data_IF_872911360608
#
_entry.id   IF_872911360608
#
_cell.length_a   1.000
_cell.length_b   1.000
_cell.length_c   1.000
_cell.angle_alpha   90.00
_cell.angle_beta   90.00
_cell.angle_gamma   90.00
#
_symmetry.space_group_name_H-M   'P 1'
#
loop_
_entity.id
_entity.type
_entity.pdbx_description
1 polymer ?
#
# COMPACT_ATOMS: atom_id res chain seq x y z
N UNK A 1 6.44 -19.91 13.80
CA UNK A 1 7.19 -19.47 13.15
C UNK A 1 6.71 -18.97 11.72
N UNK A 2 6.82 -18.06 11.49
CA UNK A 2 6.49 -17.37 10.56
C UNK A 2 7.28 -17.52 8.99
N UNK A 3 6.13 -18.32 7.83
CA UNK A 3 6.76 -18.63 6.79
C UNK A 3 7.13 -17.01 5.69
N UNK A 4 8.15 -17.53 4.85
CA UNK A 4 8.13 -16.19 4.29
C UNK A 4 8.63 -15.96 2.85
N UNK A 5 7.90 -15.88 1.72
CA UNK A 5 8.35 -16.03 0.46
C UNK A 5 9.22 -14.51 -0.02
N UNK A 6 10.35 -14.55 -0.70
CA UNK A 6 11.08 -13.63 -0.69
C UNK A 6 11.52 -13.82 -2.50
N UNK A 7 11.14 -12.88 -3.04
CA UNK A 7 11.16 -12.69 -4.86
C UNK A 7 12.28 -11.46 -4.94
N UNK A 8 12.84 -11.40 -5.91
CA UNK A 8 13.51 -10.41 -6.98
C UNK A 8 13.37 -10.71 -8.36
N UNK A 9 13.73 -9.90 -9.04
CA UNK A 9 13.61 -9.89 -10.72
C UNK A 9 12.38 -9.66 -11.43
N UNK A 10 12.74 -10.18 -12.68
CA UNK A 10 11.19 -9.65 -13.62
C UNK A 10 10.47 -10.31 -13.49
N UNK A 11 10.46 -11.83 -12.88
CA UNK A 11 9.51 -13.00 -12.78
C UNK A 11 9.01 -12.83 -11.20
N UNK A 12 9.23 -12.12 -10.11
CA UNK A 12 8.90 -12.13 -8.91
C UNK A 12 7.41 -12.33 -8.82
N UNK A 13 6.64 -11.66 -9.54
CA UNK A 13 5.40 -12.20 -9.23
C UNK A 13 4.74 -13.95 -9.82
N UNK A 14 5.64 -14.06 -10.30
CA UNK A 14 4.85 -15.54 -10.95
C UNK A 14 5.53 -16.61 -9.81
N UNK A 15 7.03 -16.08 -9.63
CA UNK A 15 7.53 -17.28 -8.46
C UNK A 15 6.52 -16.72 -6.99
N UNK A 16 6.31 -16.08 -7.23
CA UNK A 16 6.09 -15.47 -5.36
C UNK A 16 4.21 -16.10 -5.53
N UNK A 17 3.42 -16.26 -6.46
CA UNK A 17 2.25 -16.55 -6.96
C UNK A 17 2.54 -18.33 -7.23
N UNK A 18 3.32 -19.03 -7.20
CA UNK A 18 3.62 -20.14 -7.35
C UNK A 18 4.13 -20.74 -6.16
N UNK A 19 4.61 -20.21 -5.37
CA UNK A 19 5.08 -20.11 -3.93
C UNK A 19 3.91 -20.36 -2.86
N UNK A 20 3.04 -19.37 -2.91
CA UNK A 20 1.77 -19.04 -2.71
C UNK A 20 1.02 -19.97 -3.05
N UNK A 21 0.50 -20.41 -3.79
CA UNK A 21 -0.40 -21.53 -4.58
C UNK A 21 0.44 -22.74 -3.86
N UNK A 22 1.67 -23.25 -3.52
CA UNK A 22 1.91 -24.46 -2.71
C UNK A 22 1.65 -24.48 -1.80
N UNK A 23 1.68 -23.25 -1.00
CA UNK A 23 1.67 -23.06 0.66
C UNK A 23 -0.13 -23.57 0.68
N UNK A 24 -1.00 -22.54 0.06
CA UNK A 24 -2.16 -23.22 -0.11
C UNK A 24 -2.64 -24.34 -0.19
N UNK A 25 -2.05 -24.89 -0.76
CA UNK A 25 -2.59 -26.63 -1.55
C UNK A 25 -1.89 -27.59 -0.88
N UNK A 26 -1.10 -27.12 -0.27
CA UNK A 26 -0.29 -28.43 1.28
C UNK A 26 -0.80 -27.64 2.36
N UNK A 27 -1.34 -26.39 2.87
CA UNK A 27 -2.43 -26.11 3.98
C UNK A 27 -3.49 -26.76 3.93
N UNK A 28 -4.09 -27.78 5.68
CA UNK A 28 -5.51 -27.49 5.53
C UNK A 28 -6.06 -26.96 7.10
N UNK A 29 -7.24 -26.71 6.69
CA UNK A 29 -7.95 -25.93 7.87
C UNK A 29 -8.63 -26.83 8.59
N UNK A 30 -8.84 -26.63 10.07
CA UNK A 30 -9.87 -26.42 10.41
C UNK A 30 -10.80 -25.65 11.23
N UNK A 31 -11.77 -25.45 10.95
CA UNK A 31 -12.36 -25.04 12.10
C UNK A 31 -12.98 -24.79 12.82
N UNK A 32 -13.06 -24.13 14.69
CA UNK A 32 -13.55 -24.48 15.57
C UNK A 32 -14.27 -23.12 15.64
N UNK A 33 -15.76 -23.68 15.52
CA UNK A 33 -16.89 -22.69 15.85
C UNK A 33 -17.04 -22.55 17.05
N UNK A 34 -17.01 -21.04 17.83
CA UNK A 34 -17.60 -21.14 19.36
C UNK A 34 -19.74 -21.23 18.40
N UNK A 35 -20.36 -22.05 19.10
CA UNK A 35 -21.67 -22.16 19.31
C UNK A 35 -22.35 -20.81 19.64
N UNK A 36 -21.95 -20.13 19.91
CA UNK A 36 -22.39 -18.59 20.61
C UNK A 36 -22.50 -17.58 19.45
N UNK A 37 -21.32 -17.67 18.31
CA UNK A 37 -21.47 -16.71 17.20
C UNK A 37 -22.30 -17.35 16.04
N UNK A 38 -23.25 -15.63 15.36
CA UNK A 38 -23.80 -16.30 14.66
C UNK A 38 -23.26 -16.83 13.28
N UNK A 39 -22.98 -17.80 12.64
CA UNK A 39 -22.40 -17.93 11.38
C UNK A 39 -23.02 -17.06 10.33
N UNK A 40 -22.31 -16.95 9.29
CA UNK A 40 -22.30 -15.83 9.01
C UNK A 40 -23.57 -16.49 7.73
N UNK A 41 -24.50 -15.98 7.01
CA UNK A 41 -25.86 -16.17 6.82
C UNK A 41 -25.78 -17.36 5.80
N UNK A 42 -24.45 -17.60 5.08
CA UNK A 42 -24.26 -18.48 4.47
C UNK A 42 -23.47 -19.54 4.64
N UNK A 43 -22.11 -19.90 6.46
CA UNK A 43 -21.68 -20.53 6.75
C UNK A 43 -20.05 -20.31 6.18
N UNK A 44 -19.80 -18.84 5.44
CA UNK A 44 -19.05 -18.63 5.16
C UNK A 44 -17.83 -18.09 6.14
N UNK A 45 -16.51 -18.61 5.97
CA UNK A 45 -15.59 -17.62 6.90
C UNK A 45 -15.56 -16.00 6.67
N UNK A 46 -15.51 -15.41 7.41
CA UNK A 46 -14.96 -13.74 7.07
C UNK A 46 -13.92 -13.85 6.52
N UNK A 47 -13.63 -12.76 5.01
CA UNK A 47 -13.02 -11.96 4.10
C UNK A 47 -11.83 -12.05 5.31
N UNK A 48 -10.71 -12.49 5.27
CA UNK A 48 -9.33 -11.99 5.83
C UNK A 48 -9.28 -13.44 6.81
N UNK A 49 -10.21 -14.20 7.07
CA UNK A 49 -10.17 -15.43 8.30
C UNK A 49 -9.49 -16.47 7.39
N UNK A 50 -8.98 -17.62 7.85
CA UNK A 50 -7.74 -18.84 6.95
C UNK A 50 -6.71 -18.42 7.15
N UNK A 51 -6.24 -18.76 5.91
CA UNK A 51 -4.42 -18.83 5.84
C UNK A 51 -4.40 -17.50 4.94
N UNK A 52 -3.49 -16.92 5.37
CA UNK A 52 -3.30 -15.35 4.55
C UNK A 52 -2.05 -15.12 4.48
N UNK A 53 -1.72 -14.38 3.41
CA UNK A 53 -0.46 -13.99 3.33
C UNK A 53 -0.50 -12.46 3.33
N UNK A 54 0.40 -11.36 4.14
CA UNK A 54 0.95 -10.19 3.82
C UNK A 54 2.07 -10.03 2.81
N UNK A 55 1.91 -8.74 1.89
CA UNK A 55 2.33 -8.39 0.76
C UNK A 55 2.77 -7.12 0.86
N UNK A 56 4.26 -7.24 0.61
CA UNK A 56 4.93 -5.91 0.43
C UNK A 56 5.91 -6.13 -1.01
N UNK A 57 5.38 -5.52 -1.94
CA UNK A 57 6.27 -5.54 -3.26
C UNK A 57 6.89 -4.39 -3.68
N UNK A 58 8.26 -4.92 -4.13
CA UNK A 58 9.32 -3.93 -4.53
C UNK A 58 8.48 -2.95 -5.83
N UNK A 59 8.67 -2.03 -5.94
CA UNK A 59 8.63 -0.76 -7.28
C UNK A 59 9.36 -1.17 -8.74
N UNK A 60 10.59 -1.77 -8.69
CA UNK A 60 11.40 -1.94 -9.81
C UNK A 60 11.69 -3.37 -9.41
N UNK A 61 11.26 -4.36 -10.64
CA UNK A 61 12.08 -5.54 -11.18
C UNK A 61 13.58 -5.85 -10.17
N UNK A 62 14.70 -4.49 -10.83
CA UNK A 62 15.75 -4.18 -9.85
C UNK A 62 16.20 -4.13 -8.36
N UNK A 63 15.11 -3.87 -7.84
CA UNK A 63 15.19 -3.24 -6.48
C UNK A 63 16.08 -5.08 -5.56
N UNK A 64 17.09 -4.26 -4.91
CA UNK A 64 17.66 -5.32 -3.80
C UNK A 64 16.86 -5.63 -2.74
N UNK A 65 15.34 -4.39 -2.36
CA UNK A 65 14.79 -4.61 -1.17
C UNK A 65 14.32 -6.04 -1.13
N UNK A 66 13.99 -6.46 -2.48
CA UNK A 66 13.28 -7.67 -3.03
C UNK A 66 11.29 -7.14 -2.82
N UNK A 67 10.51 -8.60 -3.19
CA UNK A 67 9.12 -8.36 -2.99
C UNK A 67 8.70 -9.64 -1.64
N UNK A 68 8.07 -9.35 -0.66
CA UNK A 68 7.71 -10.37 0.44
C UNK A 68 6.70 -10.61 -0.03
N UNK A 69 6.04 -12.02 0.69
CA UNK A 69 4.63 -12.20 1.17
C UNK A 69 5.09 -13.29 2.57
N UNK A 70 4.36 -12.90 3.60
CA UNK A 70 4.13 -12.95 4.77
C UNK A 70 3.33 -13.80 5.74
N UNK A 71 3.44 -15.22 5.93
CA UNK A 71 2.35 -15.32 6.43
C UNK A 71 2.94 -16.01 7.67
N UNK A 72 1.90 -15.41 8.58
CA UNK A 72 1.92 -14.69 10.19
C UNK A 72 1.63 -16.22 10.87
N UNK A 73 2.28 -16.14 11.93
CA UNK A 73 2.13 -17.44 12.97
C UNK A 73 0.16 -17.18 13.60
N UNK A 74 -0.35 -16.17 13.82
CA UNK A 74 -1.47 -15.66 14.18
C UNK A 74 -2.15 -14.24 13.53
N UNK A 75 -3.29 -14.94 13.04
CA UNK A 75 -3.73 -14.14 12.16
C UNK A 75 -4.91 -13.20 13.69
N UNK A 76 -5.38 -12.46 13.73
CA UNK A 76 -6.44 -11.71 14.32
C UNK A 76 -7.60 -10.87 13.63
N UNK A 77 -8.46 -10.98 13.22
CA UNK A 77 -9.25 -10.46 12.73
C UNK A 77 -10.43 -9.73 13.29
N UNK A 78 -10.79 -8.17 12.78
CA UNK A 78 -12.56 -7.94 13.11
C UNK A 78 -13.02 -7.40 12.17
N UNK A 79 -14.44 -7.73 11.77
CA UNK A 79 -15.59 -7.22 10.69
C UNK A 79 -16.85 -6.98 10.93
N UNK A 80 -17.49 -6.24 10.78
CA UNK A 80 -18.61 -6.38 11.28
C UNK A 80 -19.03 -7.05 12.55
N UNK A 81 -19.03 -6.83 13.61
CA UNK A 81 -19.13 -7.39 14.86
C UNK A 81 -18.32 -8.70 15.32
N UNK A 82 -18.19 -9.33 13.77
CA UNK A 82 -17.15 -10.78 14.06
C UNK A 82 -15.97 -10.56 14.33
N UNK A 83 -15.29 -11.07 15.41
CA UNK A 83 -13.69 -11.49 16.07
C UNK A 83 -13.48 -12.85 15.51
N UNK A 84 -11.97 -13.36 14.74
CA UNK A 84 -11.93 -14.50 14.65
C UNK A 84 -10.13 -14.39 14.59
N UNK A 85 -9.98 -15.44 15.12
CA UNK A 85 -8.22 -15.93 15.37
C UNK A 85 -7.84 -16.72 14.42
N UNK A 86 -7.02 -17.22 13.06
CA UNK A 86 -6.16 -17.76 13.08
C UNK A 86 -5.08 -18.22 13.44
N UNK A 87 -4.96 -19.39 13.87
CA UNK A 87 -3.24 -19.78 14.20
C UNK A 87 -2.76 -20.50 12.46
N UNK A 88 -1.80 -20.50 12.57
CA UNK A 88 -0.74 -21.08 11.21
C UNK A 88 0.13 -21.88 11.75
N UNK A 89 0.66 -22.93 11.39
CA UNK A 89 1.75 -23.93 12.07
C UNK A 89 2.81 -24.90 11.03
N UNK A 90 3.52 -24.80 10.88
CA UNK A 90 4.03 -25.69 9.82
C UNK A 90 3.97 -27.17 9.91
N UNK A 91 3.69 -28.18 9.44
CA UNK A 91 3.38 -29.29 9.78
C UNK A 91 5.31 -29.77 9.60
N UNK A 92 5.64 -30.44 10.90
CA UNK A 92 6.85 -31.66 11.63
C UNK A 92 7.70 -30.82 12.10
N UNK A 93 6.99 -29.04 12.70
CA UNK A 93 7.67 -28.69 13.72
C UNK A 93 6.71 -28.63 14.92
N UNK A 94 6.61 -29.88 15.63
CA UNK A 94 6.22 -30.56 16.79
C UNK A 94 7.26 -28.61 18.10
N UNK A 95 5.83 -27.85 18.57
CA UNK A 95 6.35 -27.14 19.44
C UNK A 95 5.97 -28.03 20.96
N UNK A 96 7.20 -28.44 21.50
CA UNK A 96 6.93 -29.51 22.55
C UNK A 96 5.96 -28.23 23.79
N UNK A 97 4.68 -28.71 23.90
CA UNK A 97 4.32 -28.17 25.06
C UNK A 97 2.35 -28.20 24.55
N UNK A 98 1.95 -28.61 23.16
CA UNK A 98 0.74 -28.65 22.89
C UNK A 98 -0.16 -29.74 23.04
N UNK A 99 0.02 -30.59 24.01
CA UNK A 99 -1.09 -31.47 24.46
C UNK A 99 -3.18 -31.55 24.47
N UNK A 100 -2.97 -31.32 23.05
CA UNK A 100 -4.81 -31.22 23.02
C UNK A 100 -5.48 -32.03 23.82
N UNK A 101 -5.65 -32.06 25.06
CA UNK A 101 -6.26 -32.27 26.00
C UNK A 101 -6.98 -31.28 27.03
N UNK A 102 -8.08 -30.21 26.54
CA UNK A 102 -8.73 -29.27 27.81
C UNK A 102 -9.96 -29.00 26.75
N UNK A 103 -10.99 -29.24 27.75
CA UNK A 103 -12.26 -28.72 27.53
C UNK A 103 -12.66 -27.56 27.82
N UNK A 104 -12.59 -26.45 27.15
CA UNK A 104 -12.74 -24.92 27.21
C UNK A 104 -13.74 -24.82 28.41
N UNK A 105 -12.89 -24.31 28.95
CA UNK A 105 -13.55 -24.02 30.49
C UNK A 105 -14.20 -22.08 30.27
N UNK A 106 -15.37 -21.97 30.38
CA UNK A 106 -15.47 -20.70 30.41
C UNK A 106 -14.92 -19.27 30.57
N UNK A 107 -14.36 -18.81 29.77
CA UNK A 107 -13.46 -17.51 30.45
C UNK A 107 -11.71 -18.02 30.07
N UNK A 108 -11.23 -19.14 29.62
CA UNK A 108 -9.91 -18.86 29.47
C UNK A 108 -9.68 -18.70 28.11
N UNK A 109 -8.44 -18.15 27.86
CA UNK A 109 -7.59 -17.31 26.15
C UNK A 109 -7.48 -18.79 26.20
N UNK A 110 -7.51 -18.91 25.02
CA UNK A 110 -7.55 -20.50 24.07
C UNK A 110 -5.47 -20.27 24.26
N UNK A 111 -4.96 -21.43 24.60
CA UNK A 111 -4.02 -21.52 24.88
C UNK A 111 -2.95 -20.87 23.33
N UNK A 112 -1.86 -19.95 23.26
CA UNK A 112 -0.96 -19.70 22.15
C UNK A 112 -1.70 -18.42 21.28
N UNK A 113 -2.85 -17.63 21.62
CA UNK A 113 -2.93 -16.44 21.53
C UNK A 113 -1.92 -15.34 22.08
N UNK A 114 -1.45 -14.48 21.35
CA UNK A 114 -0.62 -13.26 21.82
C UNK A 114 -1.67 -12.84 22.78
N UNK A 115 -1.03 -12.67 24.03
CA UNK A 115 -1.84 -11.65 25.16
C UNK A 115 -1.20 -10.34 24.35
N UNK A 116 -2.22 -9.55 24.80
CA UNK A 116 -2.68 -7.74 24.42
C UNK A 116 -1.07 -7.61 25.36
N UNK A 117 0.11 -6.30 24.58
CA UNK A 117 1.15 -6.05 25.55
C UNK A 117 0.38 -5.19 26.62
N UNK A 118 0.84 -5.33 27.96
CA UNK A 118 0.34 -4.68 29.04
C UNK A 118 0.98 -2.99 28.50
N UNK A 119 2.48 -2.70 28.03
CA UNK A 119 2.73 -1.88 27.05
C UNK A 119 2.30 -1.09 26.20
N UNK A 120 2.07 0.35 26.34
CA UNK A 120 1.44 0.99 25.65
C UNK A 120 2.34 1.50 24.36
N UNK A 121 1.90 1.82 23.18
CA UNK A 121 2.54 2.43 22.27
C UNK A 121 3.52 3.66 22.56
N UNK A 122 4.51 3.70 22.17
CA UNK A 122 5.50 4.80 22.70
C UNK A 122 5.54 5.46 21.38
N UNK A 123 5.70 6.91 22.22
CA UNK A 123 5.99 8.26 21.24
C UNK A 123 7.80 8.37 20.94
N UNK A 124 8.17 8.49 20.18
CA UNK A 124 9.45 8.39 20.01
C UNK A 124 9.67 10.10 20.45
N UNK A 125 10.86 10.33 21.68
CA UNK A 125 11.23 11.19 22.53
C UNK A 125 11.95 12.55 21.77
N UNK A 126 12.24 11.97 20.31
CA UNK A 126 12.80 13.19 19.54
C UNK A 126 13.07 12.58 17.94
N UNK A 127 12.68 13.28 17.19
CA UNK A 127 13.06 13.05 16.01
C UNK A 127 13.79 14.14 15.07
N UNK A 128 14.69 13.62 14.62
CA UNK A 128 15.39 14.77 13.59
C UNK A 128 15.54 14.25 12.08
N UNK A 129 15.03 14.99 11.02
CA UNK A 129 15.05 15.09 10.27
C UNK A 129 16.21 15.23 9.39
N UNK A 130 16.70 14.35 8.51
CA UNK A 130 17.92 14.66 7.62
C UNK A 130 17.47 14.40 6.32
N UNK A 131 18.63 14.46 5.44
CA UNK A 131 18.24 14.75 3.74
C UNK A 131 17.99 13.17 3.32
N UNK A 132 17.55 12.56 2.40
CA UNK A 132 17.63 11.42 2.06
C UNK A 132 19.03 11.42 1.26
N UNK A 133 18.76 10.44 -0.23
CA UNK A 133 19.64 10.23 -1.20
C UNK A 133 19.64 11.57 -2.03
N UNK A 134 18.44 11.81 -2.08
CA UNK A 134 18.38 12.98 -2.83
C UNK A 134 18.29 14.34 -2.24
N UNK A 135 19.28 14.99 -2.15
CA UNK A 135 19.38 16.96 -1.28
C UNK A 135 18.13 17.14 -1.90
N UNK A 136 17.54 17.96 -1.25
CA UNK A 136 16.41 19.08 -1.05
C UNK A 136 16.90 20.03 -1.96
N UNK A 137 17.78 20.65 -2.26
CA UNK A 137 18.36 21.63 -3.04
C UNK A 137 18.57 20.75 -4.58
N UNK A 138 18.89 19.91 -4.26
CA UNK A 138 18.87 19.05 -5.96
C UNK A 138 17.57 18.92 -6.29
N UNK A 139 16.29 18.69 -5.75
CA UNK A 139 15.29 18.04 -6.25
C UNK A 139 14.24 18.76 -7.43
N UNK A 140 14.50 20.18 -7.14
CA UNK A 140 13.82 20.78 -8.43
C UNK A 140 14.53 21.04 -9.73
N UNK A 141 16.22 20.62 -9.48
CA UNK A 141 16.84 20.39 -11.11
C UNK A 141 16.64 18.77 -11.00
N UNK A 142 16.51 18.22 -10.31
CA UNK A 142 15.89 16.71 -10.77
C UNK A 142 14.23 16.87 -11.80
N UNK A 143 13.81 17.15 -11.04
CA UNK A 143 12.10 17.96 -11.51
C UNK A 143 12.17 19.07 -12.95
N UNK A 144 13.32 19.80 -13.08
CA UNK A 144 13.63 20.18 -14.75
C UNK A 144 14.28 19.34 -15.48
N UNK A 145 15.10 18.93 -14.85
CA UNK A 145 15.22 17.70 -16.44
C UNK A 145 14.29 16.78 -16.21
N UNK A 146 13.48 16.05 -15.38
CA UNK A 146 11.99 15.34 -16.35
C UNK A 146 11.53 16.32 -16.92
N UNK A 147 11.13 17.61 -16.74
CA UNK A 147 10.01 18.56 -17.43
C UNK A 147 10.95 18.56 -19.39
N UNK A 148 12.23 18.78 -19.28
CA UNK A 148 12.89 19.19 -20.32
C UNK A 148 12.66 17.42 -21.11
N UNK A 149 12.72 16.43 -20.58
CA UNK A 149 12.79 15.04 -20.73
C UNK A 149 11.18 14.75 -21.59
N UNK A 150 9.99 15.22 -21.06
CA UNK A 150 8.74 15.59 -21.31
C UNK A 150 8.80 16.15 -22.35
N UNK A 151 9.40 17.35 -22.83
CA UNK A 151 9.66 18.75 -24.10
C UNK A 151 10.10 18.06 -25.03
N UNK A 152 11.30 17.16 -24.43
CA UNK A 152 11.55 16.57 -25.96
C UNK A 152 11.04 15.23 -26.46
N UNK A 153 9.98 15.22 -26.14
CA UNK A 153 9.18 13.34 -26.20
C UNK A 153 9.41 12.22 -26.16
N UNK A 154 10.46 12.13 -24.93
CA UNK A 154 10.71 10.55 -24.29
C UNK A 154 10.12 10.25 -23.32
N UNK A 155 9.02 10.97 -22.99
CA UNK A 155 7.55 10.11 -22.13
C UNK A 155 6.51 11.80 -22.00
N UNK A 156 5.20 11.35 -22.18
CA UNK A 156 4.05 12.04 -21.79
C UNK A 156 4.14 12.36 -20.15
N UNK A 157 4.28 11.70 -19.18
CA UNK A 157 4.38 12.24 -18.24
C UNK A 157 5.41 11.10 -16.78
N UNK A 158 6.16 11.59 -16.15
CA UNK A 158 6.75 11.22 -15.52
C UNK A 158 6.63 11.17 -13.64
N UNK A 159 6.38 10.05 -12.85
CA UNK A 159 6.45 10.54 -11.67
C UNK A 159 7.18 10.20 -11.25
N UNK A 160 8.19 11.67 -10.23
CA UNK A 160 10.07 11.54 -9.93
C UNK A 160 9.67 11.53 -8.53
N UNK A 161 10.15 10.97 -7.65
CA UNK A 161 10.10 10.66 -6.30
C UNK A 161 11.69 11.15 -5.22
N UNK A 162 11.55 11.64 -4.02
CA UNK A 162 12.63 11.79 -3.17
C UNK A 162 12.39 11.38 -1.74
N UNK A 163 13.68 11.23 -1.22
CA UNK A 163 13.04 10.48 0.41
C UNK A 163 13.92 11.90 1.43
N UNK A 164 13.69 11.40 2.30
CA UNK A 164 14.27 12.06 3.98
C UNK A 164 14.22 10.59 5.02
N UNK A 165 14.82 11.17 5.70
CA UNK A 165 15.42 10.03 7.06
C UNK A 165 15.08 10.93 8.16
N UNK A 166 14.14 9.76 8.86
CA UNK A 166 13.83 10.47 10.33
C UNK A 166 14.68 9.98 11.14
N UNK A 167 15.41 10.11 11.86
CA UNK A 167 16.26 9.62 13.24
C UNK A 167 15.61 9.86 14.38
N UNK A 168 15.09 8.78 15.19
CA UNK A 168 14.93 8.63 16.83
C UNK A 168 15.95 7.94 17.69
N UNK A 169 16.30 8.52 18.85
CA UNK A 169 17.31 8.17 19.54
C UNK A 169 17.02 6.46 20.18
N UNK A 170 15.97 6.08 20.07
CA UNK A 170 15.33 4.96 20.49
C UNK A 170 14.85 4.09 19.03
N UNK A 171 14.89 2.88 19.26
CA UNK A 171 13.90 2.24 17.73
C UNK A 171 12.33 2.52 17.71
N UNK A 172 11.83 2.71 16.61
CA UNK A 172 10.55 2.95 16.71
C UNK A 172 9.75 2.42 16.67
N UNK A 173 8.59 2.38 17.50
CA UNK A 173 7.25 1.64 17.67
C UNK A 173 6.60 1.89 16.83
N UNK A 174 6.35 0.65 15.96
CA UNK A 174 5.17 0.82 14.57
C UNK A 174 3.87 0.88 15.25
N UNK A 175 3.67 0.41 16.19
CA UNK A 175 2.50 0.54 16.77
C UNK A 175 1.78 1.37 17.08
N UNK A 176 2.57 2.32 17.57
CA UNK A 176 2.33 4.07 18.10
C UNK A 176 2.59 4.62 16.45
N UNK A 177 3.00 4.37 15.73
CA UNK A 177 3.16 5.09 14.25
C UNK A 177 1.71 4.56 13.39
N UNK A 178 1.37 3.34 13.68
CA UNK A 178 0.15 3.15 12.88
C UNK A 178 -1.19 3.24 13.52
N UNK A 179 -1.38 3.40 15.38
CA UNK A 179 -1.95 4.45 15.85
C UNK A 179 -2.35 5.97 15.24
N UNK A 180 -1.39 6.65 15.43
CA UNK A 180 -1.34 7.76 14.72
C UNK A 180 -1.85 7.95 13.67
N UNK A 181 -1.83 7.05 12.54
CA UNK A 181 -2.46 7.35 11.23
C UNK A 181 -3.63 6.70 11.02
N UNK A 182 -4.03 5.87 12.19
CA UNK A 182 -5.41 5.20 11.89
C UNK A 182 -6.42 6.53 12.70
N UNK A 183 -5.78 7.52 13.43
CA UNK A 183 -6.56 8.06 14.00
C UNK A 183 -7.07 9.27 12.66
N UNK A 184 -5.73 9.98 12.11
CA UNK A 184 -5.38 10.87 11.60
C UNK A 184 -6.02 10.71 10.18
N UNK A 185 -6.06 9.41 9.88
CA UNK A 185 -6.57 9.33 8.67
C UNK A 185 -7.64 8.12 8.40
N UNK A 186 -8.78 8.04 9.13
CA UNK A 186 -9.49 6.89 9.14
C UNK A 186 -10.33 6.39 7.55
N UNK A 187 -10.56 7.34 7.27
CA UNK A 187 -10.67 7.07 5.52
C UNK A 187 -9.81 6.43 4.21
N UNK A 188 -8.12 5.69 4.92
CA UNK A 188 -7.75 5.27 4.21
C UNK A 188 -6.76 3.65 4.95
N UNK A 189 -5.93 3.18 3.66
CA UNK A 189 -6.44 1.68 4.23
C UNK A 189 -4.47 1.49 5.01
N UNK A 190 -4.35 1.62 6.40
CA UNK A 190 -3.24 1.80 7.24
C UNK A 190 -2.67 0.29 6.97
N UNK A 191 -1.43 0.11 7.30
CA UNK A 191 -0.71 -1.11 7.24
C UNK A 191 0.87 -1.05 7.65
N UNK A 192 1.38 -1.94 7.84
CA UNK A 192 2.34 -2.21 8.36
C UNK A 192 2.80 -3.87 7.79
N UNK A 193 4.10 -3.40 7.07
CA UNK A 193 4.30 -5.56 6.54
C UNK A 193 6.05 -5.02 6.20
N UNK A 194 6.55 -5.90 6.98
CA UNK A 194 8.13 -5.93 6.72
C UNK A 194 8.59 -4.79 7.17
N UNK A 195 8.53 -3.82 8.21
CA UNK A 195 9.31 -2.35 8.49
C UNK A 195 8.11 -1.46 7.33
N UNK A 196 7.81 -1.86 6.22
CA UNK A 196 7.16 -0.72 5.84
C UNK A 196 5.38 -0.76 6.41
N UNK A 197 5.55 1.05 7.14
CA UNK A 197 4.53 1.48 7.26
C UNK A 197 3.80 2.81 6.60
N UNK A 198 2.48 2.48 6.91
CA UNK A 198 2.14 3.97 6.33
C UNK A 198 -0.21 3.78 6.06
N UNK A 199 -0.29 4.87 5.28
CA UNK A 199 -1.65 5.19 5.14
C UNK A 199 -1.84 5.70 3.77
N UNK A 200 -2.00 4.76 3.04
CA UNK A 200 -2.51 4.67 1.65
C UNK A 200 -3.99 5.14 1.33
N UNK A 201 -4.23 5.89 0.32
CA UNK A 201 -5.49 6.58 0.16
C UNK A 201 -6.22 5.69 -1.02
N UNK A 202 -4.67 5.25 -1.81
CA UNK A 202 -4.64 4.63 -3.10
C UNK A 202 -5.13 2.60 -3.12
N UNK A 203 -6.25 2.40 -3.22
CA UNK A 203 -6.53 1.14 -3.58
C UNK A 203 -6.21 0.84 -5.15
N UNK A 204 -5.00 -0.05 -5.45
CA UNK A 204 -4.22 -0.55 -6.89
C UNK A 204 -4.82 -1.55 -7.25
N UNK A 205 -5.66 -2.52 -6.42
CA UNK A 205 -6.40 -3.72 -6.67
C UNK A 205 -7.34 -4.46 -5.79
N UNK A 206 -8.92 -5.07 -5.52
CA UNK A 206 -9.10 -5.47 -4.11
C UNK A 206 -10.04 -6.28 -5.12
N UNK A 207 -10.21 -7.88 -5.15
CA UNK A 207 -10.31 -9.01 -5.20
C UNK A 207 -11.25 -9.96 -4.36
N UNK A 208 -12.47 -9.95 -4.59
CA UNK A 208 -13.28 -10.59 -3.55
C UNK A 208 -14.41 -11.34 -4.12
N UNK A 209 -14.58 -12.68 -4.05
CA UNK A 209 -15.26 -13.56 -4.92
C UNK A 209 -15.73 -13.18 -6.59
N UNK A 210 -14.44 -13.37 -7.19
CA UNK A 210 -14.77 -12.38 -8.36
C UNK A 210 -14.83 -10.89 -8.89
N UNK A 211 -15.04 -10.11 -7.62
CA UNK A 211 -15.15 -9.14 -7.82
C UNK A 211 -13.76 -8.20 -8.11
N UNK A 212 -13.89 -7.31 -8.94
CA UNK A 212 -12.40 -6.79 -8.80
C UNK A 212 -13.06 -5.31 -8.73
N UNK A 213 -12.39 -4.69 -8.05
CA UNK A 213 -12.20 -3.14 -7.25
C UNK A 213 -10.99 -2.20 -7.66
N UNK A 214 -10.76 -1.46 -8.05
CA UNK A 214 -9.62 -0.50 -7.88
C UNK A 214 -9.92 1.30 -8.47
N UNK A 215 -9.48 1.91 -7.28
CA UNK A 215 -9.49 3.03 -6.81
C UNK A 215 -7.85 3.90 -7.68
N UNK A 216 -8.18 5.07 -8.84
CA UNK A 216 -7.46 5.82 -9.41
C UNK A 216 -7.59 6.91 -8.36
N UNK A 217 -6.32 7.59 -8.36
CA UNK A 217 -5.87 8.99 -7.79
C UNK A 217 -4.45 9.60 -8.48
N UNK A 218 -5.25 10.88 -9.57
CA UNK A 218 -4.92 11.94 -10.46
C UNK A 218 -5.25 13.08 -10.41
N UNK A 219 -4.35 13.71 -10.39
CA UNK A 219 -4.86 15.05 -10.10
C UNK A 219 -4.84 15.90 -8.37
N UNK A 220 -4.46 16.44 -8.07
CA UNK A 220 -3.86 17.16 -6.57
C UNK A 220 -4.06 18.66 -6.66
N UNK A 221 -5.13 18.90 -5.41
CA UNK A 221 -5.01 19.89 -4.57
C UNK A 221 -4.71 20.44 -3.32
N UNK A 222 -3.99 21.02 -2.94
CA UNK A 222 -4.08 21.68 -1.61
C UNK A 222 -4.80 21.99 -1.21
N UNK A 223 -5.15 21.75 0.09
CA UNK A 223 -6.37 22.38 1.15
C UNK A 223 -6.04 23.63 1.88
N UNK A 224 -6.75 24.64 1.68
CA UNK A 224 -6.97 25.80 2.30
C UNK A 224 -7.33 25.85 3.60
N UNK A 225 -6.42 27.10 4.91
CA UNK A 225 -6.60 26.71 5.87
C UNK A 225 -8.59 27.84 6.40
N UNK A 226 -8.40 29.08 5.14
CA UNK A 226 -9.84 29.55 5.13
C UNK A 226 -10.71 28.52 4.22
N UNK A 227 -12.14 28.46 4.49
CA UNK A 227 -13.14 27.76 3.58
C UNK A 227 -13.53 28.22 2.25
N UNK A 228 -13.30 29.91 2.17
CA UNK A 228 -13.75 29.97 0.84
C UNK A 228 -12.83 29.91 -0.63
N UNK A 229 -11.32 29.94 0.32
CA UNK A 229 -10.26 29.05 -0.52
C UNK A 229 -10.10 28.10 -1.06
N UNK A 230 -10.39 27.23 0.01
CA UNK A 230 -10.63 25.53 0.47
C UNK A 230 -11.29 25.16 -0.84
N UNK A 231 -12.36 25.85 -0.77
CA UNK A 231 -13.85 25.37 -1.77
C UNK A 231 -13.31 25.80 -3.34
N UNK A 232 -12.75 27.01 -3.70
CA UNK A 232 -11.85 27.57 -4.36
C UNK A 232 -11.14 26.65 -5.23
N UNK A 233 -10.15 25.90 -4.68
CA UNK A 233 -9.30 25.28 -4.81
C UNK A 233 -9.81 23.72 -5.43
N UNK A 234 -10.71 23.00 -4.38
CA UNK A 234 -11.75 22.61 -4.91
C UNK A 234 -12.35 22.46 -6.75
N UNK A 235 -13.16 23.35 -6.55
CA UNK A 235 -13.99 23.72 -7.97
C UNK A 235 -13.02 24.03 -9.12
N UNK A 236 -11.50 24.41 -8.72
CA UNK A 236 -10.62 24.67 -9.65
C UNK A 236 -10.24 23.30 -9.95
N UNK A 237 -9.62 22.54 -9.43
CA UNK A 237 -9.59 21.25 -9.44
C UNK A 237 -10.26 20.68 -10.60
N UNK A 238 -12.07 20.23 -9.69
CA UNK A 238 -12.67 19.56 -10.96
C UNK A 238 -12.63 20.58 -12.29
N UNK A 239 -12.70 21.83 -12.48
CA UNK A 239 -12.46 22.31 -13.53
C UNK A 239 -11.31 22.20 -14.45
N UNK A 240 -9.88 21.97 -13.73
CA UNK A 240 -8.58 22.21 -14.41
C UNK A 240 -8.98 20.80 -15.58
N UNK A 241 -8.63 21.36 -16.95
CA UNK A 241 -8.16 20.67 -18.24
C UNK A 241 -7.03 19.35 -18.14
N UNK A 242 -6.04 20.10 -17.31
CA UNK A 242 -4.82 19.13 -17.46
C UNK A 242 -4.47 18.31 -16.37
N UNK A 243 -5.07 18.14 -14.88
CA UNK A 243 -5.74 17.40 -14.14
C UNK A 243 -6.71 16.25 -14.59
N UNK A 244 -7.85 16.67 -15.10
CA UNK A 244 -9.37 16.27 -16.18
C UNK A 244 -8.12 14.95 -16.94
N UNK A 245 -7.33 15.56 -17.67
CA UNK A 245 -6.47 14.53 -18.80
C UNK A 245 -5.11 13.63 -18.45
N UNK A 246 -4.87 14.22 -17.13
CA UNK A 246 -3.93 13.49 -16.52
C UNK A 246 -4.95 12.07 -16.28
N UNK A 247 -5.86 13.18 -15.23
CA UNK A 247 -6.53 11.44 -14.31
C UNK A 247 -7.35 10.33 -15.35
N UNK A 248 -7.54 10.99 -16.72
CA UNK A 248 -8.56 10.17 -18.15
C UNK A 248 -7.23 9.20 -18.44
N UNK A 249 -5.90 9.37 -18.31
CA UNK A 249 -4.65 8.68 -18.63
C UNK A 249 -4.54 7.40 -17.76
N UNK A 250 -4.77 8.09 -16.52
CA UNK A 250 -4.51 7.05 -15.46
C UNK A 250 -5.54 6.15 -15.28
N UNK A 251 -6.43 6.29 -15.61
CA UNK A 251 -8.24 5.18 -15.49
C UNK A 251 -7.78 4.23 -16.82
N UNK A 252 -7.30 5.21 -17.79
CA UNK A 252 -7.61 3.90 -19.30
C UNK A 252 -6.20 3.29 -19.45
N UNK A 253 -5.33 3.28 -18.44
CA UNK A 253 -4.32 2.40 -17.93
C UNK A 253 -4.86 1.06 -17.47
N UNK A 254 -5.23 1.81 -16.29
CA UNK A 254 -5.87 0.59 -15.79
C UNK A 254 -6.60 -0.62 -16.16
N UNK A 255 -8.08 0.60 -16.93
CA UNK A 255 -9.31 -0.49 -17.96
C UNK A 255 -8.16 -1.43 -18.87
N UNK A 256 -7.42 -0.51 -19.67
CA UNK A 256 -6.23 -1.75 -20.42
C UNK A 256 -5.67 -3.10 -20.22
N UNK A 257 -5.14 -2.96 -19.01
CA UNK A 257 -4.35 -3.72 -17.99
C UNK A 257 -5.53 -4.69 -17.45
N UNK A 258 -6.22 -4.47 -16.99
CA UNK A 258 -7.73 -5.12 -16.14
C UNK A 258 -7.71 -6.12 -17.22
N UNK A 259 -8.20 -5.33 -18.43
CA UNK A 259 -9.00 -6.39 -19.85
C UNK A 259 -8.97 -7.54 -20.19
N UNK A 260 -7.52 -8.00 -19.92
CA UNK A 260 -6.75 -9.46 -20.27
C UNK A 260 -7.48 -10.40 -19.02
N UNK A 261 -7.32 -9.64 -17.33
CA UNK A 261 -8.16 -10.70 -16.70
C UNK A 261 -9.10 -10.22 -16.18
N UNK A 262 -10.16 -9.68 -16.97
CA UNK A 262 -11.42 -9.36 -16.24
C UNK A 262 -12.81 -9.54 -17.50
N UNK A 263 -13.58 -10.08 -17.20
CA UNK A 263 -14.63 -10.39 -17.96
C UNK A 263 -15.32 -9.06 -18.37
N UNK A 264 -15.31 -8.22 -17.50
CA UNK A 264 -15.86 -7.06 -17.85
C UNK A 264 -15.23 -5.92 -16.68
N UNK A 265 -14.69 -4.52 -16.75
CA UNK A 265 -14.38 -3.68 -16.13
C UNK A 265 -14.98 -2.04 -16.83
N UNK A 266 -15.54 -1.74 -15.77
CA UNK A 266 -17.03 -0.31 -15.89
C UNK A 266 -16.00 0.76 -15.07
N UNK A 267 -15.65 2.01 -15.76
CA UNK A 267 -15.14 3.37 -14.82
C UNK A 267 -16.38 3.94 -15.24
N UNK A 268 -16.16 4.97 -14.19
CA UNK A 268 -17.28 6.01 -13.99
C UNK A 268 -16.77 7.33 -15.39
N UNK A 269 -17.67 7.93 -15.85
CA UNK A 269 -17.39 8.58 -16.90
C UNK A 269 -16.61 9.95 -16.90
N UNK A 270 -16.82 10.54 -15.44
CA UNK A 270 -15.69 11.43 -14.83
C UNK A 270 -15.33 11.15 -13.45
N UNK A 271 -14.41 11.69 -13.09
CA UNK A 271 -13.93 11.61 -11.62
C UNK A 271 -14.82 12.23 -10.82
N UNK A 272 -14.70 11.94 -9.61
CA UNK A 272 -15.56 12.75 -8.50
C UNK A 272 -14.05 13.24 -7.32
N UNK A 273 -14.40 13.84 -6.25
CA UNK A 273 -13.70 14.75 -5.45
C UNK A 273 -13.45 13.71 -4.30
N UNK A 274 -11.96 12.96 -3.75
CA UNK A 274 -11.80 12.51 -2.73
C UNK A 274 -11.03 13.75 -1.93
N UNK A 275 -11.78 13.89 -0.80
CA UNK A 275 -11.48 15.11 0.60
C UNK A 275 -10.65 14.35 1.63
N UNK A 276 -9.15 14.71 1.67
CA UNK A 276 -8.18 14.61 2.52
C UNK A 276 -7.98 15.04 3.47
N UNK A 277 -7.26 15.04 4.96
CA UNK A 277 -7.39 16.45 5.91
C UNK A 277 -6.21 17.32 5.19
N UNK A 278 -5.92 17.12 4.35
CA UNK A 278 -4.14 18.00 3.49
C UNK A 278 -4.26 18.47 2.31
N UNK A 279 -5.62 17.64 1.77
CA UNK A 279 -5.15 17.69 0.13
C UNK A 279 -6.57 17.35 -0.34
N UNK A 280 -6.75 17.85 -1.29
CA UNK A 280 -8.13 17.10 -2.52
C UNK A 280 -7.92 16.38 -3.42
N UNK A 281 -8.20 15.13 -4.09
CA UNK A 281 -7.46 14.09 -5.19
C UNK A 281 -8.66 14.13 -5.94
N UNK A 282 -8.72 13.84 -7.35
CA UNK A 282 -9.86 13.48 -8.31
C UNK A 282 -9.56 11.92 -8.06
N UNK A 283 -10.71 11.51 -8.02
CA UNK A 283 -10.79 10.11 -7.87
C UNK A 283 -11.82 9.35 -8.99
N UNK A 284 -11.40 8.27 -9.36
CA UNK A 284 -12.65 7.37 -9.88
C UNK A 284 -12.39 5.49 -9.60
N UNK A 285 -13.66 5.08 -9.10
CA UNK A 285 -13.79 3.83 -8.75
C UNK A 285 -14.15 3.20 -9.76
N UNK A 286 -13.05 2.13 -10.10
CA UNK A 286 -13.27 1.35 -11.31
C UNK A 286 -14.30 -0.40 -10.72
N UNK A 287 -15.10 -0.82 -11.20
CA UNK A 287 -15.58 -2.21 -10.91
C UNK A 287 -15.25 -3.19 -12.02
N UNK A 288 -15.15 -4.60 -11.59
CA UNK A 288 -14.64 -5.20 -12.85
C UNK A 288 -15.66 -6.69 -12.48
N UNK A 289 -14.92 -8.11 -12.98
CA UNK A 289 -15.32 -9.53 -13.37
C UNK A 289 -14.04 -9.84 -13.55
N UNK A 290 -13.31 -10.80 -12.50
CA UNK A 290 -12.04 -11.44 -13.03
C UNK A 290 -12.70 -12.52 -13.25
N UNK A 291 -11.47 -12.75 -14.42
CA UNK A 291 -11.85 -14.41 -15.25
C UNK A 291 -11.88 -15.49 -13.93
N UNK A 292 -12.17 -16.66 -13.86
CA UNK A 292 -12.56 -17.81 -13.03
C UNK A 292 -10.78 -18.07 -12.62
N UNK A 293 -10.15 -18.29 -11.76
CA UNK A 293 -8.45 -18.39 -11.37
C UNK A 293 -7.45 -17.34 -11.14
N UNK A 294 -8.51 -16.17 -11.77
CA UNK A 294 -7.24 -14.68 -11.23
C UNK A 294 -7.04 -14.57 -9.90
N UNK A 295 -5.71 -14.36 -9.65
CA UNK A 295 -5.51 -13.55 -7.98
C UNK A 295 -5.46 -12.36 -7.74
N UNK A 296 -5.44 -12.05 -6.92
CA UNK A 296 -5.50 -10.54 -6.57
C UNK A 296 -3.67 -10.53 -6.83
N UNK A 297 -2.58 -10.97 -6.71
CA UNK A 297 -1.06 -10.58 -6.92
C UNK A 297 -1.28 -10.41 -8.53
N UNK A 298 -2.14 -11.67 -9.16
CA UNK A 298 -1.73 -11.02 -11.07
C UNK A 298 -2.29 -10.05 -11.23
N UNK A 299 -3.51 -9.76 -10.54
CA UNK A 299 -4.32 -8.56 -10.94
C UNK A 299 -2.78 -7.42 -10.43
N UNK A 300 -2.80 -7.40 -9.33
CA UNK A 300 -1.46 -6.23 -9.00
C UNK A 300 0.08 -6.02 -9.95
N UNK A 301 0.33 -7.21 -10.02
CA UNK A 301 1.09 -7.35 -11.13
C UNK A 301 1.01 -6.86 -12.68
N UNK A 302 -0.09 -6.68 -12.99
CA UNK A 302 -0.46 -6.42 -14.61
C UNK A 302 -0.82 -4.93 -14.10
N UNK A 303 -1.44 -4.45 -13.41
CA UNK A 303 -1.35 -3.05 -13.08
C UNK A 303 -0.22 -2.19 -12.68
N UNK A 304 0.68 -2.65 -11.69
CA UNK A 304 1.80 -2.43 -11.15
C UNK A 304 2.78 -2.26 -12.23
N UNK A 305 3.75 -1.29 -12.51
CA UNK A 305 3.38 0.08 -11.50
C UNK A 305 2.29 0.86 -12.66
N UNK A 306 1.48 1.64 -12.01
CA UNK A 306 0.36 2.13 -12.32
C UNK A 306 0.89 3.63 -13.18
N UNK A 307 0.48 4.42 -13.70
CA UNK A 307 0.55 5.54 -14.37
C UNK A 307 0.63 6.62 -13.22
N UNK A 308 -0.31 6.43 -12.20
CA UNK A 308 -0.58 7.39 -10.85
C UNK A 308 1.33 7.24 -10.12
N UNK A 309 1.83 5.94 -10.56
CA UNK A 309 3.43 6.38 -9.83
C UNK A 309 4.23 6.05 -10.68
N UNK A 310 4.23 5.45 -11.95
CA UNK A 310 5.08 5.40 -12.73
C UNK A 310 5.41 6.61 -13.99
N UNK A 311 4.32 6.69 -14.56
CA UNK A 311 3.82 7.82 -16.03
C UNK A 311 3.60 7.01 -17.24
N UNK A 312 3.86 7.88 -18.07
CA UNK A 312 3.12 7.46 -19.32
C UNK A 312 3.79 7.57 -20.58
N UNK A 313 4.62 7.12 -21.66
CA UNK A 313 4.44 5.73 -21.60
C UNK A 313 4.72 4.71 -20.35
N UNK A 314 4.54 3.22 -20.37
CA UNK A 314 5.18 3.01 -19.09
C UNK A 314 6.74 2.91 -19.32
N UNK A 315 7.09 2.37 -20.15
CA UNK A 315 8.92 2.00 -20.03
C UNK A 315 9.35 2.93 -20.10
N UNK A 316 9.20 3.77 -20.96
CA UNK A 316 9.84 5.09 -21.21
C UNK A 316 9.93 6.29 -19.63
N UNK A 317 8.90 6.07 -19.14
CA UNK A 317 8.91 6.46 -18.00
C UNK A 317 9.24 5.60 -16.37
N UNK A 318 9.75 4.53 -16.91
CA UNK A 318 10.53 4.10 -15.91
C UNK A 318 12.45 3.93 -16.38
N UNK A 319 12.08 4.01 -17.52
CA UNK A 319 13.43 4.24 -17.65
C UNK A 319 14.33 5.93 -16.42
N UNK A 320 13.14 7.18 -17.47
CA UNK A 320 13.60 8.16 -16.58
C UNK A 320 13.72 8.62 -15.27
N UNK A 321 13.15 7.51 -14.54
CA UNK A 321 12.78 7.43 -13.10
C UNK A 321 14.13 6.84 -12.89
N UNK A 322 14.86 6.01 -13.52
CA UNK A 322 15.78 5.26 -13.28
C UNK A 322 17.19 6.23 -13.16
N UNK A 323 16.92 7.36 -14.24
CA UNK A 323 18.17 7.96 -14.78
C UNK A 323 18.15 9.04 -13.89
N UNK A 324 16.89 9.54 -13.52
CA UNK A 324 16.61 10.87 -12.52
C UNK A 324 17.01 11.06 -11.32
N UNK A 325 16.22 10.01 -10.48
CA UNK A 325 16.33 9.38 -9.21
C UNK A 325 17.80 8.87 -8.91
N UNK A 326 18.13 8.30 -9.94
CA UNK A 326 20.02 7.28 -9.54
C UNK A 326 19.79 6.73 -8.13
N UNK A 327 18.63 6.31 -8.10
CA UNK A 327 18.42 5.41 -6.45
C UNK A 327 17.44 4.54 -6.68
N UNK A 328 17.19 3.57 -5.92
CA UNK A 328 16.08 2.20 -5.63
C UNK A 328 15.08 3.25 -5.16
N UNK A 329 13.85 3.16 -5.07
CA UNK A 329 12.32 3.27 -4.21
C UNK A 329 12.28 2.13 -3.27
N UNK A 330 13.32 0.95 -3.42
CA UNK A 330 13.05 0.34 -2.87
C UNK A 330 11.33 -0.62 -2.76
N UNK A 331 10.40 -0.52 -1.54
CA UNK A 331 9.19 -0.66 -1.44
C UNK A 331 8.30 0.42 -1.77
N UNK A 332 8.24 1.62 -1.56
CA UNK A 332 7.99 2.68 -1.66
C UNK A 332 7.03 3.09 -3.25
N UNK A 333 5.61 3.11 -2.84
CA UNK A 333 4.86 3.34 -4.36
C UNK A 333 5.25 1.26 -4.88
N UNK A 334 5.44 0.49 -4.47
CA UNK A 334 5.14 -0.96 -4.68
C UNK A 334 3.89 -1.14 -4.40
N UNK A 335 3.18 -2.20 -4.53
CA UNK A 335 1.83 -2.83 -3.94
C UNK A 335 2.24 -3.68 -2.55
N UNK A 336 1.31 -3.00 -1.35
CA UNK A 336 1.25 -3.34 -0.17
C UNK A 336 0.00 -3.87 0.02
N UNK A 337 -0.31 -4.97 0.54
CA UNK A 337 -1.65 -5.59 1.14
C UNK A 337 -1.68 -6.93 1.89
N UNK A 338 -3.12 -7.58 1.54
CA UNK A 338 -3.02 -9.41 1.62
C UNK A 338 -3.33 -10.13 0.71
N UNK A 339 -3.43 -10.93 0.95
CA UNK A 339 -3.66 -12.49 -0.13
C UNK A 339 -4.30 -13.48 0.87
N UNK A 340 -5.67 -14.27 1.00
CA UNK A 340 -6.00 -15.63 0.90
C UNK A 340 -5.83 -16.84 0.41
N UNK A 341 -6.20 -17.54 0.73
CA UNK A 341 -6.08 -19.20 -0.03
C UNK A 341 -6.64 -19.04 -1.52
N UNK A 342 -7.99 -18.60 -1.41
CA UNK A 342 -8.84 -18.47 -2.27
C UNK A 342 -7.92 -17.60 -4.16
N UNK A 343 -6.58 -16.60 -3.46
CA UNK A 343 -6.34 -15.63 -4.16
C UNK A 343 -7.36 -13.98 -3.97
N UNK A 344 -8.53 -14.09 -3.24
CA UNK A 344 -9.02 -13.16 -2.81
C UNK A 344 -8.17 -11.81 -1.70
N UNK A 345 -7.95 -10.69 -2.24
CA UNK A 345 -7.41 -9.98 -1.30
C UNK A 345 -7.59 -8.42 -1.79
N UNK A 346 -6.54 -7.42 -1.04
CA UNK A 346 -6.57 -6.29 -0.87
C UNK A 346 -4.90 -5.70 -1.32
N UNK A 347 -4.53 -5.21 -2.47
CA UNK A 347 -3.62 -4.51 -2.95
C UNK A 347 -3.69 -2.60 -2.88
N UNK A 348 -3.27 -2.17 -2.01
CA UNK A 348 -3.06 -0.83 -1.97
C UNK A 348 -1.85 -0.49 -2.51
N UNK A 349 -1.74 0.94 -2.76
CA UNK A 349 -0.11 1.66 -3.06
C UNK A 349 0.56 2.04 -2.33
N UNK A 350 2.10 1.62 -1.93
CA UNK A 350 2.52 2.00 -0.37
C UNK A 350 2.80 3.66 -1.18
N UNK A 351 2.00 4.54 -0.78
CA UNK A 351 2.00 6.23 -0.06
C UNK A 351 1.79 6.01 0.86
N UNK A 352 2.18 7.73 1.13
CA UNK A 352 1.88 8.02 2.44
C UNK A 352 2.48 6.89 3.26
N UNK A 353 3.41 6.63 2.89
CA UNK A 353 4.74 5.65 3.68
C UNK A 353 6.09 5.77 4.26
N UNK A 354 6.41 5.33 5.51
CA UNK A 354 8.16 4.95 5.47
C UNK A 354 8.73 3.67 5.74
N UNK A 355 9.69 2.93 5.55
CA UNK A 355 10.11 2.41 5.67
C UNK A 355 11.40 2.41 7.22
N UNK A 356 10.97 1.59 7.96
CA UNK A 356 12.02 0.97 8.93
C UNK A 356 13.07 0.83 8.75
N UNK A 357 14.63 1.27 8.22
CA UNK A 357 15.33 0.34 8.33
C UNK A 357 15.82 -0.80 8.96
N UNK A 358 16.08 -2.49 8.51
CA UNK A 358 16.06 -3.39 9.19
C UNK A 358 17.66 -2.97 9.86
N UNK A 359 19.01 -2.61 9.28
CA UNK A 359 19.85 -2.25 10.51
C UNK A 359 19.99 -1.60 11.58
N UNK A 360 18.81 -0.29 11.31
CA UNK A 360 18.87 0.43 12.10
C UNK A 360 17.42 0.85 12.58
N UNK A 361 16.68 0.30 13.35
CA UNK A 361 15.09 0.57 13.82
C UNK A 361 14.71 1.79 14.77
N UNK A 362 16.08 2.72 14.40
CA UNK A 362 15.88 4.27 14.82
C UNK A 362 15.55 4.83 14.08
N UNK A 363 15.82 4.60 12.84
CA UNK A 363 15.59 5.20 11.36
C UNK A 363 14.36 4.86 10.60
N UNK A 364 13.79 6.14 9.65
CA UNK A 364 12.42 5.66 9.04
C UNK A 364 12.97 6.46 7.75
N UNK A 365 13.10 6.05 6.65
CA UNK A 365 13.24 6.04 6.05
C UNK A 365 11.55 6.87 4.91
N UNK A 366 11.42 8.05 4.71
CA UNK A 366 10.03 8.30 4.22
C UNK A 366 10.40 8.95 2.58
N UNK A 367 9.03 8.87 1.65
CA UNK A 367 8.89 9.14 0.66
C UNK A 367 7.79 9.97 0.05
N UNK A 368 8.01 11.02 -1.02
CA UNK A 368 7.08 11.71 -1.78
C UNK A 368 7.47 11.65 -2.58
N UNK A 369 6.45 11.43 -3.86
CA UNK A 369 6.62 12.28 -5.60
C UNK A 369 5.45 13.16 -6.09
N UNK A 370 5.63 13.25 -7.42
CA UNK A 370 4.66 14.03 -8.08
C UNK A 370 4.76 13.94 -9.60
N UNK A 371 3.37 13.93 -10.09
CA UNK A 371 3.65 13.73 -11.57
C UNK A 371 4.05 14.80 -12.32
N UNK A 372 5.07 14.42 -13.01
CA UNK A 372 5.74 15.69 -13.59
C UNK A 372 4.95 16.15 -14.83
N UNK A 373 4.86 16.95 -15.62
CA UNK A 373 4.61 17.16 -16.71
C UNK A 373 5.09 18.48 -17.60
N UNK A 374 4.93 18.74 -18.72
CA UNK A 374 6.15 19.52 -19.47
C UNK A 374 5.62 21.06 -19.07
N UNK A 375 4.61 21.39 -18.20
CA UNK A 375 3.97 22.54 -17.60
C UNK A 375 4.34 22.73 -16.24
N UNK A 376 5.27 21.59 -15.93
CA UNK A 376 4.94 21.20 -14.37
C UNK A 376 5.88 22.58 -13.89
N UNK A 377 5.89 23.47 -12.39
CA UNK A 377 7.22 24.20 -12.04
C UNK A 377 7.79 23.51 -11.01
N UNK A 378 8.92 23.31 -10.94
CA UNK A 378 9.42 22.76 -10.26
C UNK A 378 9.51 23.19 -8.53
N UNK A 379 9.47 24.49 -8.18
CA UNK A 379 9.42 24.60 -6.98
C UNK A 379 7.41 24.19 -6.33
N UNK A 380 6.93 24.50 -6.71
CA UNK A 380 4.99 23.65 -6.87
C UNK A 380 5.57 22.05 -6.45
N UNK A 381 6.14 21.36 -7.31
CA UNK A 381 6.23 20.00 -7.50
C UNK A 381 7.03 19.78 -6.13
N UNK A 382 8.30 20.65 -5.61
CA UNK A 382 9.14 20.33 -4.53
C UNK A 382 8.30 20.87 -2.87
N UNK A 383 6.84 21.67 -2.97
CA UNK A 383 6.10 22.15 -2.12
C UNK A 383 4.88 21.02 -2.00
N UNK A 384 4.84 20.70 -3.05
CA UNK A 384 3.95 19.14 -2.94
C UNK A 384 4.36 18.52 -2.65
N UNK A 385 5.22 17.59 -2.63
CA UNK A 385 6.44 16.60 -1.72
C UNK A 385 6.27 16.89 -0.43
N UNK A 386 6.60 18.57 -0.40
CA UNK A 386 6.60 18.49 1.30
C UNK A 386 5.15 18.43 2.14
N UNK A 387 3.90 18.44 1.53
CA UNK A 387 2.39 18.16 1.76
C UNK A 387 2.54 16.51 2.39
N UNK A 388 3.12 15.83 1.20
CA UNK A 388 2.88 14.94 0.78
C UNK A 388 3.67 13.64 2.34
N UNK A 389 4.68 14.31 2.52
CA UNK A 389 5.00 13.95 3.76
C UNK A 389 4.41 13.78 5.13
N UNK A 390 3.79 14.62 5.14
CA UNK A 390 3.01 15.06 6.20
C UNK A 390 2.57 14.65 6.78
N UNK A 391 1.94 13.27 6.57
CA UNK A 391 0.90 11.98 7.56
C UNK A 391 2.28 11.50 8.14
N UNK A 392 3.37 11.06 7.32
CA UNK A 392 4.45 10.41 8.39
C UNK A 392 4.79 11.10 9.61
N UNK A 393 5.00 12.53 9.07
CA UNK A 393 6.01 13.57 10.08
C UNK A 393 5.00 13.75 11.13
N UNK A 394 3.69 14.12 11.13
CA UNK A 394 3.01 14.05 12.21
C UNK A 394 2.53 13.05 12.83
N UNK A 395 2.78 11.49 12.52
CA UNK A 395 2.82 9.92 13.00
C UNK A 395 3.85 10.15 13.94
N UNK A 396 5.18 11.05 13.60
CA UNK A 396 6.32 10.97 14.65
C UNK A 396 6.04 11.60 15.08
N UNK A 397 5.56 13.23 15.19
CA UNK A 397 6.20 14.09 16.55
C UNK A 397 5.27 13.71 17.42
N UNK A 398 3.95 13.00 17.26
CA UNK A 398 2.86 12.82 18.42
C UNK A 398 2.09 14.03 18.59
N UNK A 399 2.07 15.43 18.22
CA UNK A 399 1.10 16.22 18.01
C UNK A 399 0.12 16.13 17.04
#
# INVERSE_FOLDING_TARGET
>A
MTLVGEESGPDRWERLSQWWRQVAQEAREEVVADSSVPAGGDGSLPRGAGLVAWASMAFSDDSPEGSVLVVPEVVVGVKDDVAWVTRIEVAGEATEGATNEGAATEGATPAGIPQRSDDPPSAPTRIEEGPGGTPAEGWPAVVQRGIDAIRSGRADKVVLARDVVATAPEPLDVRWLLHRLVGAYPDTWTFAVDGLVGATPEMLVRLDDGHVFSRVLAGTASRAADVEDDQHAADDLLASRKDLSEHAFAVESVVERLSPLCTAVVAPRSPALLTLPNVFHLVSDLDGRAVPGTTVLELAGALHPSAAVGGTPREAALDLIRELEGRDRGRYAGPVGWMDARGDGDMGIALRTGQIEAEDPCNLRMWAGGGIMADSDPQAEYAETGAKLAPMRSALSGD
#
